data_IF_075526089707
#
_entry.id   IF_075526089707
#
_cell.length_a   1.000
_cell.length_b   1.000
_cell.length_c   1.000
_cell.angle_alpha   90.00
_cell.angle_beta   90.00
_cell.angle_gamma   90.00
#
_symmetry.space_group_name_H-M   'P 1'
#
loop_
_entity.id
_entity.type
_entity.pdbx_description
1 polymer ?
#
# COMPACT_ATOMS: atom_id res chain seq x y z
N UNK A 1 -7.73 13.72 -11.92
CA UNK A 1 -7.23 12.47 -11.50
C UNK A 1 -5.76 11.95 -11.76
N UNK A 2 -4.91 11.67 -10.65
CA UNK A 2 -3.35 11.65 -11.04
C UNK A 2 -3.04 9.92 -11.26
N UNK A 3 -2.73 9.80 -12.66
CA UNK A 3 -2.57 8.21 -12.58
C UNK A 3 -1.19 7.98 -12.89
N UNK A 4 -0.30 7.36 -12.56
CA UNK A 4 1.14 6.87 -12.75
C UNK A 4 1.43 5.51 -12.33
N UNK A 5 3.12 4.97 -12.93
CA UNK A 5 3.52 3.86 -12.32
C UNK A 5 4.60 4.44 -11.72
N UNK A 6 4.65 3.86 -10.34
CA UNK A 6 5.54 4.02 -9.56
C UNK A 6 6.32 2.43 -9.69
N UNK A 7 7.73 2.87 -9.66
CA UNK A 7 8.81 1.96 -9.47
C UNK A 7 8.91 1.63 -8.06
N UNK A 8 8.72 1.94 -7.47
CA UNK A 8 8.61 1.77 -5.60
C UNK A 8 7.65 2.58 -5.04
N UNK A 9 6.89 1.58 -4.04
CA UNK A 9 6.38 2.46 -3.18
C UNK A 9 7.00 2.74 -1.57
N UNK A 10 7.71 4.10 -1.61
CA UNK A 10 8.60 4.98 -0.50
C UNK A 10 8.41 6.05 -0.58
N UNK A 11 7.57 6.81 -0.39
CA UNK A 11 7.41 8.05 -0.53
C UNK A 11 7.23 9.11 0.67
N UNK A 12 7.74 9.78 0.97
CA UNK A 12 7.56 11.09 1.96
C UNK A 12 7.28 12.25 1.23
N UNK A 13 5.49 12.71 1.14
CA UNK A 13 5.68 13.99 0.90
C UNK A 13 5.30 15.00 2.05
N UNK A 14 5.51 14.63 3.16
CA UNK A 14 5.40 15.78 4.28
C UNK A 14 3.58 16.43 3.91
N UNK A 15 4.13 17.83 4.16
CA UNK A 15 3.19 19.18 4.06
C UNK A 15 2.55 19.34 2.42
N UNK A 16 3.43 18.35 1.88
CA UNK A 16 3.04 18.18 -0.24
C UNK A 16 2.02 17.51 -0.52
N UNK A 17 2.10 17.78 -1.89
CA UNK A 17 1.03 17.03 -2.63
C UNK A 17 1.57 15.73 -3.58
N UNK A 18 0.75 14.61 -3.97
CA UNK A 18 1.61 13.19 -4.78
C UNK A 18 1.85 13.67 -5.82
N UNK A 19 1.59 14.97 -6.67
CA UNK A 19 1.70 15.56 -8.02
C UNK A 19 0.63 16.92 -8.27
N UNK A 20 0.59 17.07 -9.53
CA UNK A 20 0.29 18.25 -9.88
C UNK A 20 -1.52 17.70 -10.04
N UNK A 21 -1.78 19.00 -9.99
CA UNK A 21 -3.93 18.59 -9.68
C UNK A 21 -4.50 17.66 -8.37
N UNK A 22 -3.44 17.39 -7.18
CA UNK A 22 -4.02 17.27 -6.54
C UNK A 22 -3.36 18.28 -5.19
N UNK A 23 -4.83 18.44 -4.57
CA UNK A 23 -4.53 19.13 -3.29
C UNK A 23 -3.03 18.89 -1.97
N UNK A 24 -2.88 19.25 -1.35
CA UNK A 24 -1.81 19.06 -0.05
C UNK A 24 -2.38 17.95 0.83
N UNK A 25 -3.85 18.33 0.89
CA UNK A 25 -4.60 17.67 2.44
C UNK A 25 -5.84 16.76 1.81
N UNK A 26 -6.22 15.98 2.34
CA UNK A 26 -7.68 15.20 1.96
C UNK A 26 -7.26 14.20 0.90
N UNK A 27 -6.48 13.33 0.52
CA UNK A 27 -6.21 12.68 -0.47
C UNK A 27 -5.61 11.48 -0.33
N UNK A 28 -6.15 10.09 -1.54
CA UNK A 28 -5.53 9.08 -1.24
C UNK A 28 -5.01 8.59 -2.32
N UNK A 29 -4.25 7.66 -2.18
CA UNK A 29 -3.56 6.99 -3.34
C UNK A 29 -4.19 5.40 -3.33
N UNK A 30 -3.78 4.51 -4.49
CA UNK A 30 -4.24 3.46 -4.40
C UNK A 30 -3.07 2.64 -5.11
N UNK A 31 -2.01 1.57 -5.30
CA UNK A 31 -1.30 1.29 -5.87
C UNK A 31 -2.16 -0.32 -5.57
N UNK A 32 -2.09 -0.74 -7.45
CA UNK A 32 -2.49 -2.26 -7.40
C UNK A 32 -1.66 -2.71 -8.77
N UNK A 33 -1.11 -4.09 -8.70
CA UNK A 33 0.06 -4.98 -9.35
C UNK A 33 0.39 -6.26 -8.75
N UNK A 34 1.27 -6.85 -9.03
CA UNK A 34 1.88 -8.03 -9.22
C UNK A 34 2.99 -8.05 -7.91
N UNK A 35 3.07 -8.59 -6.84
CA UNK A 35 4.13 -8.82 -6.23
C UNK A 35 4.96 -10.39 -6.74
N UNK A 36 6.03 -10.76 -6.99
CA UNK A 36 6.35 -12.03 -7.27
C UNK A 36 7.75 -12.16 -5.99
N UNK A 37 7.17 -13.07 -4.75
CA UNK A 37 7.92 -13.46 -4.30
C UNK A 37 9.00 -14.64 -4.52
N UNK A 38 10.35 -14.33 -3.94
CA UNK A 38 11.70 -14.92 -4.35
C UNK A 38 11.70 -16.43 -3.31
N UNK A 39 11.26 -16.64 -2.33
CA UNK A 39 10.90 -18.18 -2.14
C UNK A 39 9.22 -18.25 -1.73
N UNK A 40 8.87 -19.71 -1.22
CA UNK A 40 7.51 -20.09 -1.22
C UNK A 40 7.84 -20.46 0.35
N UNK A 41 7.65 -19.07 1.03
CA UNK A 41 7.10 -19.23 2.81
C UNK A 41 6.66 -17.82 2.72
N UNK A 42 6.69 -17.82 4.27
CA UNK A 42 5.55 -16.95 4.93
C UNK A 42 6.53 -15.61 4.82
N UNK A 43 5.57 -14.83 4.25
CA UNK A 43 6.31 -13.06 4.27
C UNK A 43 5.42 -12.14 5.22
N UNK A 44 6.54 -11.16 5.96
CA UNK A 44 5.89 -9.82 6.89
C UNK A 44 5.75 -8.92 6.08
N UNK A 45 4.98 -8.54 5.92
CA UNK A 45 4.54 -7.23 5.05
C UNK A 45 4.52 -5.94 6.33
N UNK A 46 5.54 -5.16 5.97
CA UNK A 46 5.58 -3.86 6.63
C UNK A 46 5.34 -2.88 6.03
N UNK A 47 4.58 -1.88 6.78
CA UNK A 47 4.16 -0.30 6.41
C UNK A 47 4.32 0.86 7.28
N UNK A 48 4.73 1.89 6.92
CA UNK A 48 4.97 3.15 7.74
C UNK A 48 4.21 4.07 6.47
N UNK A 49 3.13 4.62 7.49
CA UNK A 49 1.82 5.53 6.67
C UNK A 49 1.95 6.71 7.93
N UNK A 50 0.99 7.74 7.35
CA UNK A 50 0.99 8.94 8.12
C UNK A 50 0.15 9.25 6.92
N UNK A 51 -1.46 9.17 6.89
CA UNK A 51 -2.45 8.47 7.45
C UNK A 51 -2.91 7.04 7.67
N UNK A 52 -3.62 6.62 7.03
CA UNK A 52 -4.35 5.34 7.43
C UNK A 52 -3.71 4.70 6.24
N UNK A 53 -3.82 3.20 6.25
CA UNK A 53 -3.19 1.86 5.00
C UNK A 53 -3.75 0.63 5.51
N UNK A 54 -3.95 0.30 4.06
CA UNK A 54 -4.78 -0.91 3.83
C UNK A 54 -3.87 -1.98 2.91
N UNK A 55 -3.65 -2.80 3.41
CA UNK A 55 -3.11 -3.99 2.23
C UNK A 55 -3.93 -5.25 2.30
N UNK A 56 -3.54 -5.43 1.16
CA UNK A 56 -4.19 -7.06 0.57
C UNK A 56 -3.29 -7.83 -0.27
N UNK A 57 -2.90 -8.93 -0.12
CA UNK A 57 -2.29 -9.80 -1.19
C UNK A 57 -3.27 -10.94 -1.38
N UNK A 58 -3.49 -11.37 -2.20
CA UNK A 58 -4.21 -12.71 -2.98
C UNK A 58 -5.82 -12.54 -2.58
N UNK A 59 -6.18 -10.98 -2.53
CA UNK A 59 -7.32 -10.77 -2.02
C UNK A 59 -7.59 -10.95 -0.96
N UNK A 60 -7.01 -11.43 0.18
CA UNK A 60 -6.96 -11.59 1.35
C UNK A 60 -6.40 -10.02 2.03
N UNK A 61 -7.03 -9.77 3.33
CA UNK A 61 -6.54 -8.01 3.84
C UNK A 61 -5.39 -9.12 4.59
N UNK A 62 -4.22 -8.20 5.03
CA UNK A 62 -3.05 -8.60 5.62
C UNK A 62 -2.50 -7.27 6.26
N UNK A 63 -2.96 -6.14 6.66
CA UNK A 63 -3.15 -5.63 7.58
C UNK A 63 -4.03 -4.16 7.37
N UNK A 64 -4.12 -3.15 8.13
CA UNK A 64 -4.99 -2.67 8.07
C UNK A 64 -4.75 -1.41 9.41
N UNK A 65 -4.93 -0.29 9.26
CA UNK A 65 -4.49 0.62 9.69
C UNK A 65 -5.39 1.71 10.22
N UNK A 66 -6.10 2.32 10.39
CA UNK A 66 -7.23 3.77 10.40
C UNK A 66 -6.48 4.96 11.24
N UNK A 67 -5.10 4.74 12.11
CA UNK A 67 -4.76 5.50 12.55
C UNK A 67 -3.75 5.88 12.50
N UNK A 68 -3.07 7.36 12.38
CA UNK A 68 -1.50 8.16 11.89
C UNK A 68 -0.36 7.41 12.71
N UNK A 69 0.60 8.02 11.59
CA UNK A 69 2.01 7.57 12.23
C UNK A 69 2.11 6.10 13.07
N UNK A 70 1.99 5.52 12.67
CA UNK A 70 2.60 3.89 13.48
C UNK A 70 3.04 2.70 11.95
N UNK A 71 4.13 2.42 12.81
CA UNK A 71 5.08 1.12 11.82
C UNK A 71 3.88 -0.12 11.95
N UNK A 72 3.08 -0.96 11.33
CA UNK A 72 2.23 -1.85 11.31
C UNK A 72 2.80 -2.84 10.19
N UNK A 73 2.43 -4.37 11.14
CA UNK A 73 2.94 -5.94 10.45
C UNK A 73 2.23 -6.17 10.28
N UNK A 74 1.79 -7.33 9.53
CA UNK A 74 0.82 -8.68 9.45
C UNK A 74 1.34 -9.47 8.66
N UNK A 75 1.56 -10.70 8.94
CA UNK A 75 2.03 -12.13 8.60
C UNK A 75 1.09 -12.22 7.00
N UNK A 76 1.75 -12.72 5.96
CA UNK A 76 0.76 -13.26 4.96
C UNK A 76 1.24 -14.56 4.06
N UNK A 77 0.86 -15.18 3.29
CA UNK A 77 1.37 -16.11 2.55
C UNK A 77 1.11 -15.45 0.99
N UNK A 78 2.71 -15.60 0.64
CA UNK A 78 2.93 -15.12 -0.89
C UNK A 78 3.17 -16.63 -1.75
N UNK A 79 2.38 -17.11 -2.66
CA UNK A 79 3.14 -17.78 -3.96
C UNK A 79 2.99 -17.17 -5.47
N UNK A 80 3.87 -17.55 -5.94
CA UNK A 80 4.63 -16.94 -7.11
C UNK A 80 4.07 -15.80 -7.86
N UNK A 81 2.62 -15.64 -7.49
CA UNK A 81 1.84 -14.44 -8.26
C UNK A 81 0.94 -13.64 -6.81
N UNK A 82 1.28 -12.54 -6.61
CA UNK A 82 0.22 -11.92 -6.09
C UNK A 82 -0.57 -10.69 -6.44
N UNK A 83 -1.87 -11.43 -6.02
CA UNK A 83 -2.45 -9.57 -6.52
C UNK A 83 -2.94 -9.04 -5.52
N UNK A 84 -3.30 -7.54 -5.12
CA UNK A 84 -3.97 -6.83 -4.67
C UNK A 84 -4.92 -6.71 -5.29
N UNK A 85 -6.59 -6.73 -4.61
CA UNK A 85 -7.65 -6.96 -5.30
C UNK A 85 -8.56 -6.20 -4.02
N UNK A 86 -9.17 -4.49 -4.84
CA UNK A 86 -9.96 -3.66 -3.86
C UNK A 86 -11.24 -4.18 -3.42
N UNK A 87 -11.34 -2.87 -2.06
CA UNK A 87 -13.12 -2.51 -2.11
C UNK A 87 -13.01 -1.55 -1.57
N UNK A 88 -14.37 -0.22 -1.99
CA UNK A 88 -14.99 0.75 -1.53
C UNK A 88 -15.67 1.16 -0.22
N UNK A 89 -15.89 2.36 0.16
CA UNK A 89 -16.03 3.38 -0.21
C UNK A 89 -15.58 4.43 1.27
#
# INVERSE_FOLDING_TARGET
MLSRTDANIGFNWGNGSPGAGVGTNSWSVRWSGEIEARYSQTYTFVTYSDDGIRVWVNGVQQLISTTTATRQRGPGPLRRRAVGHRHRL
#
